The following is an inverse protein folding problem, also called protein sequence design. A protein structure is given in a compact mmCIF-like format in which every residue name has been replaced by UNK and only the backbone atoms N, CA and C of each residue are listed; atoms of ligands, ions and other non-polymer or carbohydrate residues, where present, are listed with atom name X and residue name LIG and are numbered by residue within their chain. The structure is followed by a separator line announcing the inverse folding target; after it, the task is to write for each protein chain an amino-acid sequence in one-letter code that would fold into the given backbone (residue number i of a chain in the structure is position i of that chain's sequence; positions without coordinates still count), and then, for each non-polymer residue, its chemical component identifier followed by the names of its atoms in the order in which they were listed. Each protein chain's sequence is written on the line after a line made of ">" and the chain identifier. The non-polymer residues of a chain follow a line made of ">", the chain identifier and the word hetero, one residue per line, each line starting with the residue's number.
data_IF_407508305529
#
_entry.id   IF_407508305529
#
_cell.length_a   1.000
_cell.length_b   1.000
_cell.length_c   1.000
_cell.angle_alpha   90.00
_cell.angle_beta   90.00
_cell.angle_gamma   90.00
#
_symmetry.space_group_name_H-M   'P 1'
#
loop_
_entity.id
_entity.type
_entity.pdbx_description
1 polymer ?
#
# COMPACT_ATOMS: atom_id res chain seq x y z
N UNK A 1 -5.91 0.99 1.81
CA UNK A 1 -5.79 1.81 0.86
C UNK A 1 -6.12 3.38 1.47
N UNK A 2 -6.24 4.49 0.47
CA UNK A 2 -6.81 5.52 0.87
C UNK A 2 -7.60 6.35 0.06
N UNK A 3 -8.58 6.60 0.04
CA UNK A 3 -9.74 7.02 -0.98
C UNK A 3 -9.59 8.78 -0.46
N UNK A 4 -9.46 9.33 -2.21
CA UNK A 4 -9.93 10.35 -2.11
C UNK A 4 -11.01 11.11 -2.75
N UNK A 5 -11.60 12.22 -2.40
CA UNK A 5 -12.85 12.97 -3.59
C UNK A 5 -12.27 14.40 -3.53
N UNK A 6 -11.60 14.71 -4.42
CA UNK A 6 -11.51 16.42 -4.42
C UNK A 6 -12.21 16.68 -5.45
N UNK A 7 -13.05 18.35 -5.22
CA UNK A 7 -13.65 18.89 -6.04
C UNK A 7 -13.52 20.68 -5.74
N UNK A 8 -13.95 21.04 -6.85
CA UNK A 8 -14.02 22.81 -6.51
C UNK A 8 -12.34 23.06 -5.67
N UNK A 9 -11.30 23.34 -6.23
CA UNK A 9 -9.96 23.50 -5.70
C UNK A 9 -9.72 22.88 -4.41
N UNK A 10 -10.45 21.76 -3.33
CA UNK A 10 -10.00 21.24 -2.45
C UNK A 10 -8.88 20.16 -3.17
N UNK A 11 -8.37 20.40 -1.41
CA UNK A 11 -7.20 19.30 -1.82
C UNK A 11 -7.12 17.95 -0.83
N UNK A 12 -6.64 17.19 -1.20
CA UNK A 12 -6.62 16.04 -0.73
C UNK A 12 -4.84 15.50 -0.16
N UNK A 13 -4.44 15.21 1.41
CA UNK A 13 -3.12 14.58 1.41
C UNK A 13 -3.69 13.83 2.73
N UNK A 14 -2.17 12.72 1.68
CA UNK A 14 -2.08 11.75 2.39
C UNK A 14 -0.68 11.55 3.06
N UNK A 15 -0.73 9.99 3.90
CA UNK A 15 1.00 10.35 4.10
C UNK A 15 1.25 8.59 3.77
N UNK A 16 2.21 8.61 2.95
CA UNK A 16 3.01 7.65 2.59
C UNK A 16 4.10 6.96 4.07
N UNK A 17 3.42 5.86 4.69
CA UNK A 17 4.29 5.29 5.25
C UNK A 17 5.23 4.31 4.54
N UNK A 18 5.61 3.88 3.37
CA UNK A 18 5.99 2.86 2.99
C UNK A 18 7.43 3.50 2.22
N UNK A 19 7.93 4.05 3.00
CA UNK A 19 9.20 4.88 2.07
C UNK A 19 10.33 4.18 2.11
N UNK A 20 10.34 4.53 0.07
CA UNK A 20 11.05 3.85 -0.36
C UNK A 20 11.01 3.03 -1.40
N UNK A 21 9.75 1.85 -1.41
CA UNK A 21 8.76 1.11 -2.38
C UNK A 21 7.69 1.51 -3.28
N UNK A 22 7.51 2.68 -3.50
CA UNK A 22 6.56 3.43 -4.02
C UNK A 22 5.44 3.84 -3.97
N UNK A 23 4.28 4.12 -4.62
CA UNK A 23 3.21 4.17 -4.58
C UNK A 23 2.46 4.52 -5.64
N UNK A 24 1.57 4.04 -5.74
CA UNK A 24 0.14 4.10 -7.16
C UNK A 24 -1.17 5.25 -6.40
N UNK A 25 -1.25 5.86 -7.34
CA UNK A 25 -2.55 6.82 -7.49
C UNK A 25 -3.36 6.03 -8.44
N UNK A 26 -4.65 5.96 -8.23
CA UNK A 26 -5.64 5.37 -8.71
C UNK A 26 -6.66 6.58 -9.14
N UNK A 27 -7.17 6.79 -10.07
CA UNK A 27 -8.46 8.06 -10.60
C UNK A 27 -9.79 7.35 -11.14
N UNK A 28 -10.31 7.02 -10.40
CA UNK A 28 -12.44 5.74 -10.51
C UNK A 28 -12.46 7.39 -11.68
N UNK A 29 -12.36 8.67 -11.01
CA UNK A 29 -13.05 9.57 -11.86
C UNK A 29 -12.15 10.71 -12.08
N UNK A 30 -11.91 11.59 -13.19
CA UNK A 30 -11.37 12.50 -13.18
C UNK A 30 -11.99 13.72 -14.11
N UNK A 31 -12.03 14.94 -14.36
CA UNK A 31 -12.23 15.97 -15.19
C UNK A 31 -11.76 17.00 -15.44
N UNK A 32 -10.69 17.94 -15.46
CA UNK A 32 -9.81 18.73 -16.08
C UNK A 32 -8.69 18.05 -16.04
N UNK A 33 -8.04 18.54 -14.44
CA UNK A 33 -6.45 18.35 -14.54
C UNK A 33 -6.32 17.75 -12.76
N UNK A 34 -5.02 17.96 -12.27
CA UNK A 34 -4.86 17.59 -11.12
C UNK A 34 -3.02 18.01 -10.76
N UNK A 35 -3.01 17.98 -9.43
CA UNK A 35 -0.84 18.16 -9.34
C UNK A 35 -1.09 17.27 -8.44
N UNK A 36 -0.05 17.30 -8.19
CA UNK A 36 0.71 16.48 -7.26
C UNK A 36 1.55 17.20 -6.34
N UNK A 37 2.09 17.49 -5.27
CA UNK A 37 2.74 17.44 -4.29
C UNK A 37 3.46 16.44 -3.37
N UNK A 38 4.86 16.61 -3.27
CA UNK A 38 5.35 15.36 -2.04
C UNK A 38 6.06 15.92 -1.28
N UNK A 39 5.88 16.34 0.07
CA UNK A 39 6.36 16.83 1.04
C UNK A 39 6.56 18.17 0.89
N UNK A 40 5.95 19.05 0.41
CA UNK A 40 5.54 20.64 -0.22
C UNK A 40 6.20 20.54 -1.46
N UNK A 41 6.76 20.13 -1.71
CA UNK A 41 7.43 20.20 -3.72
C UNK A 41 6.26 19.62 -4.99
N UNK A 42 6.08 20.37 -5.60
CA UNK A 42 5.12 19.98 -6.57
C UNK A 42 6.49 19.08 -7.46
N UNK A 43 5.00 17.38 -7.55
CA UNK A 43 5.90 16.45 -8.50
C UNK A 43 6.26 16.70 -10.29
N UNK A 44 5.37 18.11 -10.56
CA UNK A 44 5.51 18.67 -12.08
C UNK A 44 5.88 19.98 -12.20
N UNK A 45 6.80 20.17 -12.85
CA UNK A 45 7.14 21.62 -13.32
C UNK A 45 7.07 21.67 -14.24
N UNK A 46 7.02 23.51 -15.22
CA UNK A 46 7.28 23.65 -16.49
C UNK A 46 5.33 24.00 -17.33
N UNK A 47 5.57 23.35 -18.06
CA UNK A 47 4.39 23.68 -19.34
C UNK A 47 4.22 24.76 -19.82
N UNK A 48 2.96 24.97 -20.62
CA UNK A 48 2.44 26.38 -21.58
C UNK A 48 3.05 27.71 -20.72
N UNK A 49 3.02 28.71 -20.93
CA UNK A 49 3.34 29.97 -19.94
C UNK A 49 2.04 30.42 -19.76
N UNK A 50 2.05 30.60 -18.00
CA UNK A 50 1.15 30.92 -17.54
C UNK A 50 0.27 30.18 -17.38
N UNK A 51 0.37 28.55 -17.73
CA UNK A 51 -0.16 27.41 -17.08
C UNK A 51 0.41 27.23 -15.70
N UNK A 52 -0.59 26.80 -14.76
CA UNK A 52 -0.20 25.79 -13.23
C UNK A 52 0.92 24.64 -13.90
N UNK A 53 1.47 24.36 -12.81
CA UNK A 53 2.52 23.11 -12.83
C UNK A 53 1.05 21.84 -12.73
N UNK A 54 0.67 21.34 -13.66
CA UNK A 54 -0.44 20.47 -13.44
C UNK A 54 -0.44 19.38 -14.35
N UNK A 55 -1.21 18.44 -14.79
CA UNK A 55 -1.78 17.16 -15.53
C UNK A 55 -3.15 17.85 -15.93
N UNK A 56 -2.93 18.46 -17.50
CA UNK A 56 -4.05 19.37 -17.93
C UNK A 56 -4.39 18.20 -19.26
N UNK A 57 -5.88 17.66 -18.73
CA UNK A 57 -6.37 16.85 -19.33
C UNK A 57 -7.30 17.59 -20.66
N UNK A 58 -8.09 18.60 -20.22
CA UNK A 58 -8.94 19.81 -20.97
C UNK A 58 -8.38 20.69 -21.93
N UNK A 59 -9.24 20.59 -23.22
CA UNK A 59 -8.30 21.47 -24.47
C UNK A 59 -8.93 23.00 -24.31
N UNK A 60 -10.14 23.09 -23.45
CA UNK A 60 -11.28 24.52 -23.67
C UNK A 60 -10.80 25.00 -22.39
N UNK A 61 -11.17 26.54 -21.98
CA UNK A 61 -10.67 27.12 -21.26
C UNK A 61 -9.51 26.77 -20.02
N UNK A 62 -8.52 26.17 -20.58
CA UNK A 62 -7.07 26.24 -20.68
C UNK A 62 -6.19 26.70 -20.98
N UNK A 63 -4.66 27.19 -20.29
CA UNK A 63 -3.52 27.47 -21.38
C UNK A 63 -3.09 26.21 -21.90
N UNK A 64 -3.31 25.13 -21.78
CA UNK A 64 -3.42 24.23 -23.11
C UNK A 64 -2.77 22.55 -22.01
N UNK A 65 -3.04 21.35 -22.70
CA UNK A 65 -3.29 20.09 -22.17
C UNK A 65 -1.44 20.28 -22.31
N UNK A 66 -1.22 19.19 -20.75
CA UNK A 66 0.25 18.26 -20.63
C UNK A 66 0.54 17.37 -20.38
N UNK A 67 -0.57 16.51 -20.93
CA UNK A 67 -0.64 14.73 -20.72
C UNK A 67 -1.11 14.56 -22.26
N UNK A 68 -0.70 13.29 -23.19
CA UNK A 68 -1.26 12.92 -24.38
C UNK A 68 -0.64 11.78 -24.26
N UNK A 69 -1.26 10.54 -24.96
CA UNK A 69 -1.45 9.32 -24.91
C UNK A 69 0.19 8.78 -25.87
N UNK A 70 0.63 8.05 -25.19
CA UNK A 70 2.17 7.46 -25.63
C UNK A 70 2.30 7.42 -27.80
N UNK A 71 0.89 7.52 -28.12
CA UNK A 71 1.01 7.16 -29.21
C UNK A 71 0.46 8.44 -30.01
N UNK A 72 0.37 9.46 -29.17
CA UNK A 72 0.25 11.17 -29.87
C UNK A 72 -1.45 11.34 -29.61
N UNK A 73 -1.93 10.46 -29.13
CA UNK A 73 -3.85 11.07 -29.43
C UNK A 73 -3.29 11.79 -28.01
N UNK A 74 -4.81 12.39 -28.36
CA UNK A 74 -5.43 13.48 -26.84
C UNK A 74 -6.53 12.83 -26.40
N UNK A 75 -6.82 13.40 -25.30
CA UNK A 75 -8.65 13.72 -25.44
C UNK A 75 -8.97 14.63 -25.06
N UNK A 76 -10.49 14.87 -25.66
CA UNK A 76 -11.07 15.66 -26.30
C UNK A 76 -10.58 15.75 -27.93
N UNK A 77 -9.37 14.68 -28.38
CA UNK A 77 -9.47 15.24 -29.64
C UNK A 77 -9.89 14.14 -30.72
N UNK A 78 -8.75 12.81 -29.85
CA UNK A 78 -9.17 11.76 -30.98
C UNK A 78 -9.67 10.60 -30.06
N UNK A 79 -9.36 10.80 -28.25
CA UNK A 79 -10.19 9.73 -27.28
C UNK A 79 -10.99 11.19 -26.59
N UNK A 80 -12.32 10.29 -26.48
CA UNK A 80 -13.27 11.35 -25.91
C UNK A 80 -13.24 12.28 -24.24
N UNK A 81 -13.43 12.78 -23.85
CA UNK A 81 -12.89 13.78 -23.08
C UNK A 81 -12.80 12.95 -21.45
N UNK A 82 -11.86 13.04 -20.78
CA UNK A 82 -11.43 12.23 -19.79
C UNK A 82 -12.71 11.89 -18.51
N UNK A 83 -13.96 13.30 -18.04
CA UNK A 83 -14.66 13.24 -17.65
C UNK A 83 -16.19 11.80 -18.12
N UNK A 84 -15.85 11.46 -19.61
CA UNK A 84 -16.90 10.42 -20.27
C UNK A 84 -16.71 9.25 -19.79
N UNK A 85 -15.42 8.93 -19.55
CA UNK A 85 -14.64 7.77 -19.19
C UNK A 85 -15.04 6.98 -18.04
N UNK A 86 -15.16 6.08 -17.83
CA UNK A 86 -15.64 5.01 -16.75
C UNK A 86 -15.44 3.40 -16.39
N UNK A 87 -15.22 2.99 -15.36
CA UNK A 87 -14.84 1.54 -15.75
C UNK A 87 -15.65 0.71 -14.38
N UNK A 88 -16.41 0.22 -14.72
CA UNK A 88 -17.33 -0.94 -13.89
C UNK A 88 -16.74 -2.26 -13.49
N UNK A 89 -15.49 -2.38 -14.29
CA UNK A 89 -14.88 -3.77 -13.78
C UNK A 89 -13.52 -2.97 -12.16
N UNK A 90 -13.60 -2.04 -11.79
CA UNK A 90 -12.83 -1.48 -10.77
C UNK A 90 -11.53 -0.88 -11.13
N UNK A 91 -11.15 -0.64 -12.32
CA UNK A 91 -9.76 0.13 -13.22
C UNK A 91 -10.24 0.85 -12.88
N UNK A 92 -8.90 2.00 -13.06
CA UNK A 92 -8.91 3.42 -12.92
C UNK A 92 -9.31 3.93 -14.24
N UNK A 93 -9.33 4.76 -14.56
CA UNK A 93 -9.33 6.27 -15.61
C UNK A 93 -8.05 6.09 -16.05
N UNK A 94 -7.46 7.39 -15.09
CA UNK A 94 -6.30 7.65 -14.97
C UNK A 94 -5.85 6.81 -13.74
N UNK A 95 -4.62 6.42 -13.81
CA UNK A 95 -3.30 6.34 -12.78
C UNK A 95 -2.25 6.57 -13.16
N UNK A 96 -1.31 7.23 -12.01
CA UNK A 96 -0.51 7.40 -11.38
C UNK A 96 0.78 6.45 -10.79
N UNK A 97 1.71 5.77 -11.48
CA UNK A 97 2.70 5.53 -10.62
C UNK A 97 4.14 5.97 -10.44
N UNK A 98 4.54 6.37 -8.73
CA UNK A 98 5.66 6.66 -8.58
C UNK A 98 6.64 5.12 -7.88
N UNK A 99 7.47 5.21 -8.87
CA UNK A 99 8.24 4.27 -8.55
C UNK A 99 9.42 3.92 -7.38
N UNK A 100 9.85 2.90 -6.86
CA UNK A 100 10.37 3.07 -6.13
C UNK A 100 12.29 3.98 -6.42
N UNK A 101 12.44 3.57 -7.56
CA UNK A 101 13.68 4.58 -8.31
C UNK A 101 13.41 6.02 -8.35
N UNK A 102 12.04 6.35 -8.55
CA UNK A 102 12.01 8.11 -8.49
C UNK A 102 11.37 7.81 -10.08
N UNK A 103 11.16 6.64 -10.68
CA UNK A 103 10.22 7.09 -12.06
C UNK A 103 9.05 7.14 -11.90
N UNK A 104 8.36 8.22 -12.57
CA UNK A 104 6.72 8.28 -12.42
C UNK A 104 6.44 7.86 -13.89
N UNK A 105 5.57 7.19 -14.00
CA UNK A 105 4.48 6.30 -14.96
C UNK A 105 2.91 6.77 -14.78
N UNK A 106 2.72 6.92 -16.15
CA UNK A 106 1.24 7.57 -16.71
C UNK A 106 0.12 6.53 -17.25
N UNK A 107 -1.15 6.36 -16.54
CA UNK A 107 -1.94 5.47 -18.34
C UNK A 107 -3.09 5.89 -17.58
N UNK A 108 -3.99 5.97 -18.81
CA UNK A 108 -5.21 6.21 -18.78
C UNK A 108 -6.17 5.45 -19.90
N UNK A 109 -7.42 5.31 -19.63
CA UNK A 109 -8.31 4.63 -20.54
C UNK A 109 -8.36 5.17 -21.82
N UNK A 110 -8.66 4.71 -23.11
CA UNK A 110 -9.44 5.64 -24.20
C UNK A 110 -10.31 5.52 -24.24
N UNK A 111 -11.22 4.21 -23.93
CA UNK A 111 -12.68 3.82 -24.06
C UNK A 111 -13.19 3.07 -22.40
N UNK A 112 -14.67 3.41 -22.40
CA UNK A 112 -15.31 3.00 -21.64
C UNK A 112 -14.86 0.91 -21.22
N UNK A 113 -14.24 0.73 -19.87
CA UNK A 113 -13.38 -0.65 -19.48
C UNK A 113 -12.66 -0.87 -20.03
N UNK A 114 -11.63 0.21 -21.00
CA UNK A 114 -10.98 -0.08 -21.66
C UNK A 114 -9.33 -0.59 -20.98
N UNK A 115 -8.43 -1.19 -21.66
CA UNK A 115 -7.07 -1.32 -20.78
C UNK A 115 -6.48 0.03 -20.24
N UNK A 116 -5.60 0.09 -19.54
CA UNK A 116 -4.95 1.22 -19.25
C UNK A 116 -3.77 1.44 -20.42
N UNK A 117 -3.38 2.43 -21.09
CA UNK A 117 -2.43 2.65 -22.13
C UNK A 117 -1.37 3.95 -21.38
N UNK A 118 -0.09 3.56 -21.84
CA UNK A 118 0.74 4.74 -21.80
C UNK A 118 0.48 6.14 -21.66
N UNK A 119 0.37 7.27 -20.99
CA UNK A 119 0.47 8.72 -21.21
C UNK A 119 1.84 9.15 -21.15
N UNK A 120 2.23 10.09 -21.27
CA UNK A 120 3.60 10.93 -21.50
C UNK A 120 2.78 12.34 -20.81
N UNK A 121 4.09 13.03 -20.80
CA UNK A 121 3.95 14.71 -20.58
C UNK A 121 4.47 14.85 -21.65
N UNK A 122 3.49 16.46 -22.13
CA UNK A 122 4.21 17.01 -23.38
C UNK A 122 4.05 18.56 -23.08
N UNK A 123 4.15 19.47 -24.09
CA UNK A 123 3.88 20.87 -23.71
C UNK A 123 4.47 21.56 -22.86
N UNK A 124 5.76 21.33 -22.34
CA UNK A 124 7.06 21.66 -21.95
C UNK A 124 6.47 21.30 -20.10
N UNK A 125 5.57 20.68 -19.92
CA UNK A 125 5.25 20.11 -18.96
C UNK A 125 6.56 18.94 -18.47
N UNK A 126 7.32 18.46 -17.29
CA UNK A 126 8.10 18.00 -17.10
C UNK A 126 8.11 17.62 -15.09
N UNK A 127 8.89 15.88 -15.38
CA UNK A 127 8.84 15.55 -13.63
C UNK A 127 9.57 16.31 -13.05
N UNK A 128 9.84 16.99 -11.95
CA UNK A 128 10.56 17.67 -10.84
C UNK A 128 11.37 16.72 -10.01
N UNK A 129 11.80 15.83 -10.82
CA UNK A 129 12.75 14.67 -10.55
C UNK A 129 14.00 14.91 -9.39
N UNK A 130 14.89 16.49 -9.30
CA UNK A 130 16.11 16.01 -8.52
C UNK A 130 15.33 16.99 -7.60
N UNK A 131 14.38 18.22 -7.45
CA UNK A 131 13.39 18.40 -6.19
C UNK A 131 12.71 17.30 -5.15
N UNK A 132 12.36 16.48 -6.35
CA UNK A 132 11.50 15.48 -5.79
C UNK A 132 12.77 14.55 -4.71
N UNK A 133 13.24 14.04 -5.30
CA UNK A 133 14.58 13.22 -5.17
C UNK A 133 15.41 13.89 -3.46
N UNK A 134 15.26 15.42 -3.50
CA UNK A 134 16.07 15.99 -2.71
C UNK A 134 14.60 16.09 -1.39
N UNK A 135 13.53 16.33 -1.47
CA UNK A 135 12.63 16.18 -0.97
C UNK A 135 11.80 14.83 -0.21
N UNK A 136 12.38 13.66 -0.95
CA UNK A 136 11.85 12.30 -0.45
C UNK A 136 12.03 11.65 0.86
N UNK A 137 11.47 11.86 1.70
CA UNK A 137 11.80 10.81 2.82
C UNK A 137 12.03 9.37 2.48
N UNK A 138 13.37 8.91 2.37
CA UNK A 138 13.59 7.91 2.34
C UNK A 138 13.69 6.64 3.37
N UNK A 139 13.48 7.71 4.55
CA UNK A 139 13.22 6.96 5.90
C UNK A 139 12.39 7.19 7.09
N UNK A 140 11.35 7.85 6.04
CA UNK A 140 10.08 8.40 7.27
C UNK A 140 8.81 8.47 6.52
N UNK A 141 7.65 9.37 6.79
CA UNK A 141 6.58 9.12 6.30
C UNK A 141 6.87 10.85 5.16
N UNK A 142 6.44 10.28 4.02
CA UNK A 142 6.23 11.24 2.68
C UNK A 142 4.27 11.66 2.63
N UNK A 143 4.90 12.94 3.26
CA UNK A 143 3.15 13.88 2.94
C UNK A 143 3.14 13.60 1.20
N UNK A 144 2.14 13.42 0.88
CA UNK A 144 1.51 13.51 -0.75
C UNK A 144 0.33 14.77 -0.95
N UNK A 145 -0.19 15.65 -1.59
CA UNK A 145 -0.91 16.22 -1.35
C UNK A 145 -1.18 16.23 -3.04
N UNK A 146 -2.59 15.53 -3.50
CA UNK A 146 -3.26 15.91 -4.70
C UNK A 146 -3.92 16.98 -4.54
N UNK A 147 -3.87 17.93 -5.29
CA UNK A 147 -4.32 19.24 -5.18
C UNK A 147 -4.96 19.48 -7.08
N UNK A 148 -6.04 20.45 -7.11
CA UNK A 148 -5.92 21.03 -8.17
C UNK A 148 -6.41 22.55 -8.21
N UNK A 149 -5.68 23.43 -9.48
CA UNK A 149 -5.98 24.93 -9.53
C UNK A 149 -7.43 25.02 -10.67
N UNK A 150 -8.32 26.05 -9.89
CA UNK A 150 -9.25 25.80 -10.76
C UNK A 150 -9.77 26.23 -12.36
N UNK A 151 -10.11 25.56 -13.38
CA UNK A 151 -11.12 26.44 -14.11
C UNK A 151 -12.32 25.80 -14.28
N UNK A 152 -13.24 25.56 -12.99
CA UNK A 152 -14.72 25.22 -13.68
C UNK A 152 -14.92 24.11 -12.41
N UNK A 153 -15.97 23.06 -12.40
CA UNK A 153 -16.20 22.23 -11.30
C UNK A 153 -15.26 21.32 -12.16
N UNK A 154 -14.21 20.75 -10.98
CA UNK A 154 -13.33 19.80 -11.77
C UNK A 154 -13.21 18.70 -10.07
N UNK A 155 -13.57 17.27 -10.84
CA UNK A 155 -13.33 16.39 -9.36
C UNK A 155 -12.21 15.25 -9.81
N UNK A 156 -11.67 14.66 -8.77
CA UNK A 156 -10.94 13.79 -8.94
C UNK A 156 -11.25 12.49 -7.42
N UNK A 157 -11.28 11.14 -7.73
CA UNK A 157 -11.56 10.30 -6.82
C UNK A 157 -10.84 9.35 -7.17
N UNK A 158 -10.18 8.57 -6.12
CA UNK A 158 -9.16 7.47 -6.38
C UNK A 158 -8.99 6.40 -5.41
N UNK A 159 -7.45 5.67 -5.33
CA UNK A 159 -7.27 4.61 -4.38
C UNK A 159 -5.73 4.83 -4.23
N UNK A 160 -5.04 5.52 -2.78
CA UNK A 160 -3.97 4.55 -2.64
C UNK A 160 -3.58 3.29 -2.33
N UNK A 161 -2.75 2.22 -2.92
CA UNK A 161 -2.73 0.84 -3.01
C UNK A 161 -1.20 0.54 -2.29
N UNK A 162 -1.15 0.50 -1.20
CA UNK A 162 -0.12 -0.14 -0.44
C UNK A 162 -0.40 -0.74 0.86
N UNK A 163 -1.16 -2.13 1.03
CA UNK A 163 -1.65 -2.67 1.88
C UNK A 163 -1.18 -4.13 2.19
N UNK A 164 -1.04 -4.06 3.63
CA UNK A 164 -0.41 -5.19 4.25
C UNK A 164 -1.47 -6.77 4.26
N UNK A 165 -1.23 -7.43 3.47
CA UNK A 165 -2.25 -8.83 3.69
C UNK A 165 -2.07 -10.26 3.69
N UNK A 166 -2.96 -11.21 4.35
CA UNK A 166 -2.51 -12.90 4.25
C UNK A 166 -2.78 -13.10 3.01
N UNK A 167 -2.64 -13.94 2.51
CA UNK A 167 -3.26 -14.71 1.41
C UNK A 167 -4.54 -15.69 1.67
N UNK A 168 -5.28 -16.00 1.21
CA UNK A 168 -6.21 -17.53 1.45
C UNK A 168 -5.28 -18.56 1.88
N UNK A 169 -5.94 -19.23 2.98
CA UNK A 169 -5.63 -20.51 3.38
C UNK A 169 -4.49 -20.39 4.86
N UNK A 170 -4.01 -18.75 5.09
CA UNK A 170 -3.26 -18.66 5.88
C UNK A 170 -3.98 -18.62 7.41
N UNK A 171 -3.30 -19.87 8.06
CA UNK A 171 -4.14 -19.98 9.40
C UNK A 171 -3.34 -19.20 10.66
N UNK A 172 -4.66 -18.52 11.11
CA UNK A 172 -4.43 -17.63 12.56
C UNK A 172 -4.71 -18.80 13.61
N UNK A 173 -3.91 -18.29 14.87
CA UNK A 173 -4.43 -18.98 15.79
C UNK A 173 -5.43 -18.11 16.55
N UNK A 174 -6.54 -18.86 16.77
CA UNK A 174 -7.73 -18.32 17.70
C UNK A 174 -7.59 -19.13 18.81
N UNK A 175 -8.68 -18.77 19.35
CA UNK A 175 -9.35 -19.62 21.04
C UNK A 175 -9.41 -21.26 20.72
N UNK A 176 -10.27 -21.22 19.65
CA UNK A 176 -11.02 -22.29 19.56
C UNK A 176 -9.70 -23.28 18.53
N UNK A 177 -8.67 -22.49 18.59
CA UNK A 177 -7.53 -23.49 17.49
C UNK A 177 -6.94 -22.48 16.34
N UNK A 178 -6.40 -23.14 15.31
CA UNK A 178 -6.32 -22.69 13.92
C UNK A 178 -7.54 -22.21 13.25
N UNK A 179 -7.41 -21.12 12.61
CA UNK A 179 -9.18 -20.74 11.76
C UNK A 179 -8.14 -20.27 10.61
N UNK A 180 -8.53 -20.61 9.52
CA UNK A 180 -8.19 -20.18 8.12
C UNK A 180 -8.75 -18.54 7.78
N UNK A 181 -7.96 -17.53 7.43
CA UNK A 181 -8.07 -16.43 7.38
C UNK A 181 -9.21 -15.92 6.82
N UNK A 182 -9.91 -16.62 5.63
CA UNK A 182 -11.58 -16.83 4.95
C UNK A 182 -12.28 -17.15 5.71
N UNK A 183 -12.26 -17.87 6.65
CA UNK A 183 -13.24 -18.39 7.44
C UNK A 183 -13.45 -17.94 8.68
N UNK A 184 -12.69 -16.70 9.70
CA UNK A 184 -12.73 -15.48 10.68
C UNK A 184 -13.77 -14.97 10.64
N UNK A 185 -14.30 -14.40 11.62
CA UNK A 185 -15.60 -13.63 11.38
C UNK A 185 -15.16 -12.33 12.75
N UNK A 186 -16.05 -10.85 12.66
CA UNK A 186 -15.87 -10.39 13.30
C UNK A 186 -16.15 -10.47 14.51
N UNK A 187 -15.26 -10.69 15.47
CA UNK A 187 -15.62 -10.75 17.15
C UNK A 187 -15.14 -11.90 17.59
N UNK A 188 -14.38 -12.91 16.43
CA UNK A 188 -13.71 -14.08 16.91
C UNK A 188 -11.96 -13.58 17.97
N UNK A 189 -11.69 -14.73 18.82
CA UNK A 189 -11.08 -14.22 19.44
C UNK A 189 -9.42 -14.98 19.05
N UNK A 190 -8.99 -14.27 18.47
CA UNK A 190 -7.24 -14.24 18.12
C UNK A 190 -6.45 -14.17 18.84
N UNK A 191 -5.31 -14.90 19.17
CA UNK A 191 -4.07 -15.00 19.90
C UNK A 191 -2.94 -14.01 19.34
N UNK A 192 -3.02 -12.91 20.26
CA UNK A 192 -2.16 -12.06 19.72
C UNK A 192 -0.91 -12.15 20.83
N UNK A 193 -0.06 -11.36 20.51
CA UNK A 193 1.85 -11.69 20.84
C UNK A 193 1.23 -11.36 22.40
N UNK A 194 1.15 -10.10 22.04
CA UNK A 194 1.32 -9.32 23.77
C UNK A 194 0.43 -9.54 24.70
N UNK A 195 -0.82 -9.63 24.04
CA UNK A 195 -2.41 -9.04 25.25
C UNK A 195 -3.30 -9.90 24.83
N UNK A 196 -2.77 -11.41 24.44
CA UNK A 196 -3.65 -12.34 24.94
C UNK A 196 -4.73 -12.43 23.66
N UNK A 197 -5.84 -13.36 23.88
CA UNK A 197 -6.83 -13.55 23.31
C UNK A 197 -7.78 -12.29 22.52
N UNK A 198 -7.86 -11.59 21.72
CA UNK A 198 -8.37 -10.33 21.19
C UNK A 198 -9.41 -10.63 19.76
N UNK A 199 -11.03 -9.73 19.99
CA UNK A 199 -11.56 -9.90 19.17
C UNK A 199 -11.19 -9.12 17.93
N UNK A 200 -11.70 -9.69 16.27
CA UNK A 200 -11.84 -9.34 15.42
C UNK A 200 -12.26 -8.07 15.17
N UNK A 201 -11.97 -7.05 14.73
CA UNK A 201 -12.98 -5.73 14.77
C UNK A 201 -13.32 -5.50 13.35
N UNK A 202 -12.63 -5.86 12.47
CA UNK A 202 -12.88 -6.02 10.89
C UNK A 202 -11.83 -6.68 10.33
N UNK A 203 -12.38 -7.69 9.33
CA UNK A 203 -12.14 -7.67 8.18
C UNK A 203 -12.65 -7.92 6.59
N UNK A 204 -11.50 -7.88 6.26
CA UNK A 204 -11.60 -7.50 4.72
C UNK A 204 -11.17 -8.15 3.20
N UNK A 205 -11.72 -8.64 2.13
CA UNK A 205 -10.81 -9.62 1.26
C UNK A 205 -10.68 -8.67 -0.10
N UNK A 206 -9.59 -8.97 -0.65
CA UNK A 206 -9.42 -8.53 -2.27
C UNK A 206 -8.99 -9.80 -3.36
N UNK A 207 -9.54 -10.22 -4.25
CA UNK A 207 -9.27 -10.93 -5.22
C UNK A 207 -8.72 -10.48 -6.26
N UNK A 208 -7.42 -11.23 -6.44
CA UNK A 208 -6.92 -10.79 -7.70
C UNK A 208 -6.14 -11.83 -8.63
N UNK A 209 -6.77 -11.47 -9.98
CA UNK A 209 -6.71 -12.66 -10.86
C UNK A 209 -5.26 -12.71 -11.35
N UNK A 210 -4.52 -13.99 -12.11
CA UNK A 210 -3.33 -13.91 -12.88
C UNK A 210 -2.84 -12.90 -13.63
N UNK A 211 -3.76 -12.47 -14.33
CA UNK A 211 -3.91 -11.13 -14.96
C UNK A 211 -3.42 -9.83 -14.34
N UNK A 212 -4.22 -9.35 -13.16
CA UNK A 212 -4.13 -8.57 -12.60
C UNK A 212 -2.13 -8.90 -12.07
N UNK A 213 -2.01 -9.56 -11.19
CA UNK A 213 -0.64 -9.78 -11.21
C UNK A 213 0.05 -9.77 -11.86
N UNK A 214 0.31 -9.89 -13.28
CA UNK A 214 0.96 -9.66 -14.43
C UNK A 214 0.91 -8.03 -14.76
N UNK A 215 -0.20 -7.68 -14.96
CA UNK A 215 0.13 -6.53 -15.04
C UNK A 215 0.05 -5.38 -13.90
N UNK A 216 0.44 -5.69 -12.27
CA UNK A 216 0.98 -5.22 -11.26
C UNK A 216 1.90 -6.18 -10.55
N UNK A 217 2.92 -6.38 -11.10
CA UNK A 217 4.03 -7.53 -10.28
C UNK A 217 4.64 -6.76 -9.26
N UNK A 218 4.23 -5.67 -8.54
CA UNK A 218 4.68 -5.59 -6.81
C UNK A 218 3.45 -6.02 -5.91
N UNK A 219 2.44 -6.45 -7.21
CA UNK A 219 1.24 -7.15 -5.77
C UNK A 219 1.78 -8.81 -5.53
N UNK A 220 2.57 -9.22 -6.63
CA UNK A 220 2.71 -10.79 -6.25
C UNK A 220 3.16 -10.80 -5.29
N UNK A 221 2.32 -12.43 -4.63
CA UNK A 221 2.67 -12.67 -3.04
C UNK A 221 3.94 -13.21 -2.74
N UNK A 222 4.82 -13.14 -1.89
CA UNK A 222 6.06 -13.35 -1.14
C UNK A 222 5.55 -14.81 -0.43
N UNK A 223 6.50 -16.00 -0.88
CA UNK A 223 6.23 -17.04 0.25
C UNK A 223 6.98 -17.30 1.34
N UNK A 224 6.94 -17.42 2.19
CA UNK A 224 7.60 -17.42 3.11
C UNK A 224 7.52 -19.00 3.79
N UNK A 225 8.72 -19.70 3.21
CA UNK A 225 8.96 -21.56 3.61
C UNK A 225 8.75 -21.37 5.06
N UNK A 226 8.19 -23.12 5.15
CA UNK A 226 8.81 -23.85 6.72
C UNK A 226 9.71 -23.27 7.11
N UNK A 227 10.20 -23.17 8.48
CA UNK A 227 11.50 -23.07 9.40
C UNK A 227 12.28 -21.61 8.20
N UNK A 228 11.95 -21.03 7.29
CA UNK A 228 13.00 -19.79 6.72
C UNK A 228 13.03 -18.97 7.70
N UNK A 229 12.21 -18.87 8.74
CA UNK A 229 13.02 -17.35 9.86
C UNK A 229 12.95 -18.35 11.09
N UNK A 230 13.47 -19.35 11.04
CA UNK A 230 14.38 -20.11 11.97
C UNK A 230 13.37 -21.42 12.45
N UNK A 231 14.29 -22.48 13.15
CA UNK A 231 13.25 -23.51 13.56
C UNK A 231 11.86 -23.50 14.06
N UNK A 232 10.73 -24.23 13.40
CA UNK A 232 9.83 -23.97 13.61
C UNK A 232 9.05 -22.39 13.31
N UNK A 233 9.76 -21.81 12.37
CA UNK A 233 9.00 -20.48 11.84
C UNK A 233 9.03 -20.54 10.54
N UNK A 234 7.97 -19.87 9.56
CA UNK A 234 6.88 -20.85 9.94
C UNK A 234 6.14 -22.08 10.06
N UNK A 235 5.50 -22.35 10.87
CA UNK A 235 5.11 -24.27 10.96
C UNK A 235 4.86 -24.42 9.55
N UNK A 236 4.80 -23.84 8.74
CA UNK A 236 3.90 -24.34 7.22
C UNK A 236 4.63 -22.38 6.57
N UNK A 237 4.47 -23.09 5.09
CA UNK A 237 4.36 -22.32 4.74
C UNK A 237 3.56 -20.44 4.36
N UNK A 238 4.18 -19.53 4.79
CA UNK A 238 3.07 -18.30 4.67
C UNK A 238 2.90 -17.97 3.54
N UNK A 239 2.23 -17.21 3.15
CA UNK A 239 1.90 -16.47 2.15
C UNK A 239 1.18 -15.24 1.83
N UNK A 240 2.31 -14.27 1.61
CA UNK A 240 1.79 -12.70 1.91
C UNK A 240 1.57 -11.68 1.01
N UNK A 241 1.46 -10.83 1.15
CA UNK A 241 1.63 -9.48 0.28
C UNK A 241 2.66 -8.93 0.85
N UNK A 242 3.66 -8.50 -0.15
CA UNK A 242 5.24 -8.05 -0.61
C UNK A 242 5.56 -7.30 1.02
N UNK A 243 4.65 -5.99 1.26
CA UNK A 243 4.71 -5.10 2.45
C UNK A 243 4.11 -5.42 3.52
N UNK A 244 3.75 -6.98 4.12
CA UNK A 244 3.37 -7.67 5.10
C UNK A 244 4.44 -8.23 6.33
N UNK A 245 4.40 -7.14 7.19
CA UNK A 245 5.56 -7.13 8.13
C UNK A 245 5.67 -8.15 8.93
N UNK A 246 6.59 -9.30 9.17
CA UNK A 246 7.06 -9.67 10.30
C UNK A 246 7.91 -10.26 11.34
N UNK A 247 7.48 -10.40 11.76
CA UNK A 247 8.45 -10.03 13.51
C UNK A 247 9.55 -11.03 13.37
N UNK A 248 10.80 -10.12 13.40
CA UNK A 248 12.21 -10.23 13.80
C UNK A 248 12.30 -10.06 15.22
N UNK A 249 12.71 -11.42 16.01
CA UNK A 249 12.84 -11.28 17.20
C UNK A 249 14.41 -11.99 17.96
N UNK A 250 15.64 -10.94 17.96
CA UNK A 250 16.87 -11.53 18.01
C UNK A 250 17.83 -10.18 18.16
N UNK A 251 19.01 -11.47 18.65
CA UNK A 251 19.88 -10.70 19.06
C UNK A 251 20.46 -9.62 18.12
N UNK A 252 20.70 -10.36 17.08
CA UNK A 252 21.29 -8.94 16.06
C UNK A 252 20.42 -7.91 16.06
N UNK A 253 18.99 -8.22 15.92
CA UNK A 253 18.15 -6.78 15.99
C UNK A 253 18.53 -6.51 16.94
N UNK A 254 18.59 -6.60 18.17
CA UNK A 254 18.86 -5.99 19.82
C UNK A 254 20.07 -5.20 19.54
N UNK A 255 21.00 -5.71 18.72
CA UNK A 255 22.70 -4.65 18.92
C UNK A 255 22.08 -3.59 17.65
N UNK A 256 21.46 -3.89 16.56
CA UNK A 256 21.17 -2.80 15.57
C UNK A 256 20.24 -1.56 15.59
N UNK A 257 19.26 -2.01 16.63
CA UNK A 257 17.90 -1.03 17.12
C UNK A 257 17.84 -0.83 18.49
N UNK A 258 18.89 -1.34 19.43
CA UNK A 258 18.89 -1.13 20.31
C UNK A 258 16.89 -2.41 21.48
N UNK A 259 16.55 -3.06 19.74
CA UNK A 259 14.99 -3.91 20.19
C UNK A 259 15.03 -4.88 19.80
N UNK A 260 14.95 -5.77 20.93
CA UNK A 260 14.79 -7.01 20.15
C UNK A 260 13.95 -7.75 18.74
N UNK A 261 13.03 -7.23 19.12
CA UNK A 261 11.53 -7.21 18.36
C UNK A 261 11.64 -6.24 17.38
N UNK A 262 11.31 -6.27 16.30
CA UNK A 262 11.34 -5.34 14.64
C UNK A 262 10.03 -6.12 13.79
N UNK A 263 9.91 -4.89 13.52
CA UNK A 263 8.82 -5.46 12.29
C UNK A 263 9.43 -4.91 11.08
N UNK A 264 9.55 -6.47 10.20
CA UNK A 264 10.16 -5.95 9.02
C UNK A 264 9.23 -6.83 7.75
N UNK A 265 9.03 -6.00 6.38
CA UNK A 265 8.32 -6.51 5.23
C UNK A 265 8.45 -7.48 4.92
N UNK A 266 8.20 -8.78 3.82
CA UNK A 266 8.24 -10.05 3.29
C UNK A 266 9.18 -9.50 2.37
N UNK A 267 9.08 -8.76 1.65
CA UNK A 267 9.95 -8.37 0.35
C UNK A 267 11.19 -7.84 0.54
N UNK A 268 11.77 -7.23 1.74
CA UNK A 268 12.54 -7.10 2.81
C UNK A 268 14.11 -8.44 3.20
N UNK A 269 12.86 -9.28 2.97
CA UNK A 269 13.57 -11.20 3.36
C UNK A 269 14.01 -11.69 2.41
N UNK A 270 13.71 -11.22 0.59
CA UNK A 270 14.14 -11.90 -0.08
C UNK A 270 15.25 -12.66 -0.45
N UNK A 271 16.49 -11.61 0.32
CA UNK A 271 17.59 -12.58 0.32
C UNK A 271 18.03 -13.68 1.13
N UNK A 272 16.86 -13.67 1.96
CA UNK A 272 16.78 -15.53 2.58
C UNK A 272 16.82 -16.36 2.30
N UNK A 273 17.09 -17.63 2.38
CA UNK A 273 16.84 -19.08 2.00
C UNK A 273 15.81 -19.53 2.57
N UNK A 274 14.94 -19.83 1.40
CA UNK A 274 13.17 -19.92 1.88
C UNK A 274 12.37 -18.35 1.98
N UNK A 275 12.82 -17.48 1.32
CA UNK A 275 11.72 -16.30 1.17
C UNK A 275 11.96 -15.81 -0.30
N UNK A 276 10.57 -15.72 -1.22
CA UNK A 276 11.22 -15.63 -2.70
C UNK A 276 9.39 -15.32 -3.35
N UNK A 277 9.57 -14.27 -4.04
CA UNK A 277 8.40 -14.27 -4.94
C UNK A 277 7.60 -15.17 -5.52
N UNK A 278 6.42 -14.95 -5.19
CA UNK A 278 5.65 -16.02 -6.01
C UNK A 278 5.23 -15.64 -7.77
N UNK A 279 6.13 -15.99 -8.21
CA UNK A 279 5.89 -15.72 -9.77
C UNK A 279 4.66 -15.61 -10.67
N UNK A 280 4.06 -17.07 -10.27
CA UNK A 280 2.60 -17.19 -10.90
C UNK A 280 1.57 -18.01 -10.00
N UNK A 281 0.66 -17.17 -10.03
CA UNK A 281 -0.81 -17.86 -9.11
C UNK A 281 -1.15 -18.26 -10.30
N UNK A 282 -1.84 -19.42 -10.83
CA UNK A 282 -2.79 -19.33 -12.07
C UNK A 282 -4.30 -19.36 -11.73
N UNK A 283 -4.32 -19.90 -10.05
CA UNK A 283 -6.03 -19.18 -9.86
C UNK A 283 -5.90 -17.88 -9.08
N UNK A 284 -5.36 -17.21 -9.26
CA UNK A 284 -5.09 -15.65 -8.42
C UNK A 284 -4.74 -16.10 -7.23
N UNK A 285 -4.72 -15.15 -6.44
CA UNK A 285 -4.73 -14.31 -4.88
C UNK A 285 -5.86 -13.83 -4.51
N UNK A 286 -6.35 -14.57 -3.50
CA UNK A 286 -7.47 -13.27 -2.42
C UNK A 286 -6.47 -13.49 -0.99
N UNK A 287 -6.63 -12.07 -0.84
CA UNK A 287 -5.74 -11.23 0.01
C UNK A 287 -6.68 -10.57 1.33
N UNK A 288 -6.67 -10.85 2.65
CA UNK A 288 -7.08 -11.01 3.73
C UNK A 288 -6.53 -9.88 4.22
N UNK A 289 -7.04 -8.78 5.25
CA UNK A 289 -6.98 -7.54 6.64
C UNK A 289 -7.57 -8.03 7.72
N UNK A 290 -7.26 -8.27 8.75
CA UNK A 290 -7.84 -7.78 9.74
C UNK A 290 -7.05 -6.81 10.88
N UNK A 291 -8.13 -6.37 11.52
CA UNK A 291 -8.33 -5.49 12.47
C UNK A 291 -8.24 -5.74 13.42
N UNK A 292 -8.02 -4.90 14.87
CA UNK A 292 -8.06 -5.03 15.98
C UNK A 292 -8.34 -3.84 16.85
N UNK A 293 -8.75 -3.65 17.94
CA UNK A 293 -8.94 -2.17 18.43
C UNK A 293 -7.50 -1.64 18.81
N UNK A 294 -6.35 -2.21 18.75
CA UNK A 294 -5.12 -2.09 18.59
C UNK A 294 -4.21 -2.23 17.23
N UNK A 295 -2.79 -1.57 17.21
CA UNK A 295 -1.98 -2.50 16.30
C UNK A 295 -1.29 -3.80 17.13
N UNK A 296 -2.03 -5.00 16.65
CA UNK A 296 -1.56 -6.46 17.42
C UNK A 296 -0.58 -7.01 16.18
N UNK A 297 0.20 -8.07 16.76
CA UNK A 297 1.17 -8.92 16.52
C UNK A 297 0.24 -10.32 16.76
N UNK A 298 0.13 -10.75 15.50
CA UNK A 298 -0.85 -12.18 16.09
C UNK A 298 0.38 -13.13 15.24
N UNK A 299 -0.42 -14.91 15.58
CA UNK A 299 0.38 -16.00 14.90
C UNK A 299 -0.25 -16.40 13.68
N UNK A 300 0.27 -16.14 12.79
CA UNK A 300 0.11 -16.57 11.04
C UNK A 300 0.88 -17.64 10.41
N UNK A 301 0.36 -19.18 10.45
CA UNK A 301 0.90 -19.77 9.91
C UNK A 301 2.23 -20.85 10.86
N UNK A 302 1.20 -20.10 12.01
CA UNK A 302 2.94 -20.12 13.63
C UNK A 302 3.87 -19.28 13.48
N UNK A 303 3.98 -18.28 12.79
CA UNK A 303 4.99 -17.05 12.98
C UNK A 303 4.21 -15.82 13.13
N UNK A 304 5.28 -15.40 14.20
CA UNK A 304 4.45 -13.77 14.61
C UNK A 304 4.45 -12.54 13.63
N UNK A 305 3.29 -12.02 12.43
CA UNK A 305 3.09 -11.17 12.05
C UNK A 305 1.91 -10.36 12.43
N UNK A 306 2.16 -8.76 12.17
CA UNK A 306 1.24 -7.91 11.72
C UNK A 306 -0.19 -8.23 11.68
N UNK A 307 -1.05 -7.66 12.22
CA UNK A 307 -2.86 -6.97 11.67
C UNK A 307 -2.02 -6.11 11.14
N UNK A 308 -3.27 -5.20 11.01
CA UNK A 308 -3.38 -4.05 9.86
C UNK A 308 -3.48 -3.23 10.82
N UNK A 309 -2.42 -2.19 10.48
CA UNK A 309 -1.96 -1.11 10.90
C UNK A 309 -2.22 0.06 10.42
N UNK A 310 -3.46 0.86 10.50
CA UNK A 310 -4.21 1.74 9.95
C UNK A 310 -4.63 2.95 10.88
N UNK A 311 -3.87 4.42 10.72
CA UNK A 311 -4.50 5.66 11.28
C UNK A 311 -6.03 5.85 10.89
N UNK A 312 -6.88 7.29 11.94
CA UNK A 312 -7.90 7.16 11.36
C UNK A 312 -8.23 7.66 9.90
N UNK A 313 -7.43 7.94 9.00
CA UNK A 313 -7.18 8.33 7.75
C UNK A 313 -7.26 7.13 6.93
N UNK A 314 -6.59 6.06 7.16
CA UNK A 314 -7.41 4.50 6.66
C UNK A 314 -8.10 3.22 6.65
N UNK A 315 -9.15 4.22 7.45
CA UNK A 315 -10.96 4.02 7.59
C UNK A 315 -10.80 4.42 7.13
N UNK A 316 -11.16 5.73 6.16
CA UNK A 316 -11.63 6.39 5.07
C UNK A 316 -11.87 4.88 3.79
N UNK A 317 -10.78 4.43 3.95
CA UNK A 317 -10.50 3.53 2.37
C UNK A 317 -11.38 2.17 2.90
N UNK A 318 -12.01 1.91 3.84
CA UNK A 318 -13.08 1.13 4.20
C UNK A 318 -14.25 1.38 3.13
N UNK A 319 -15.36 0.20 2.69
CA UNK A 319 -16.14 0.36 1.81
C UNK A 319 -17.12 0.76 2.70
N UNK A 320 -17.81 2.20 1.88
CA UNK A 320 -18.67 3.16 3.08
C UNK A 320 -19.50 2.28 4.45
N UNK A 321 -20.05 1.08 3.64
CA UNK A 321 -20.92 0.51 4.67
C UNK A 321 -20.11 -0.22 5.49
N UNK A 322 -19.46 -0.65 5.39
CA UNK A 322 -17.99 -1.32 6.60
C UNK A 322 -17.78 0.10 7.18
N UNK A 323 -17.44 1.10 6.41
CA UNK A 323 -16.45 2.25 7.10
C UNK A 323 -18.23 2.96 8.39
N UNK A 324 -19.25 2.95 7.46
CA UNK A 324 -20.08 3.12 8.48
C UNK A 324 -20.71 2.86 9.59
N UNK A 325 -20.53 0.90 9.35
CA UNK A 325 -20.36 -0.07 10.25
C UNK A 325 -18.67 0.45 11.42
N UNK A 326 -18.05 0.45 11.13
CA UNK A 326 -16.59 0.87 12.22
C UNK A 326 -16.75 1.73 12.91
N UNK A 327 -17.35 2.82 11.90
CA UNK A 327 -17.41 4.49 12.91
C UNK A 327 -18.96 4.59 13.41
N UNK A 328 -19.81 3.51 13.77
CA UNK A 328 -20.88 3.22 14.39
C UNK A 328 -20.62 2.39 15.93
N UNK A 329 -19.26 1.45 15.34
CA UNK A 329 -19.33 0.62 16.42
C UNK A 329 -17.84 1.03 17.31
N UNK A 330 -16.73 1.65 16.60
CA UNK A 330 -16.09 2.20 17.24
C UNK A 330 -15.36 4.19 16.95
N UNK A 331 -16.16 4.53 16.98
CA UNK A 331 -16.16 6.22 17.46
C UNK A 331 -14.67 6.88 17.36
N UNK A 332 -14.20 6.39 18.72
CA UNK A 332 -12.48 6.23 18.62
C UNK A 332 -11.55 6.37 17.82
N UNK A 333 -11.77 5.43 17.19
CA UNK A 333 -10.90 4.95 15.94
C UNK A 333 -10.76 6.30 14.99
N UNK A 334 -11.39 7.22 14.87
CA UNK A 334 -11.91 8.20 14.02
C UNK A 334 -11.39 9.57 14.70
N UNK A 335 -11.31 9.60 16.02
CA UNK A 335 -11.00 10.97 16.39
C UNK A 335 -9.64 11.76 16.06
N UNK A 336 -9.47 12.87 15.58
CA UNK A 336 -8.55 13.23 15.00
C UNK A 336 -7.27 13.65 16.14
N UNK A 337 -7.14 13.35 17.60
CA UNK A 337 -6.07 12.45 17.95
C UNK A 337 -6.03 11.05 18.77
N UNK A 338 -6.73 10.31 17.67
CA UNK A 338 -6.26 9.02 17.71
C UNK A 338 -5.02 8.69 16.98
N UNK A 339 -3.63 8.90 18.04
CA UNK A 339 -2.49 8.26 18.13
C UNK A 339 -2.15 7.05 17.81
N UNK A 340 -2.09 6.32 16.28
CA UNK A 340 -1.82 4.76 16.34
C UNK A 340 -0.13 4.55 16.81
N UNK A 341 -0.10 3.47 17.53
CA UNK A 341 1.40 3.34 18.07
C UNK A 341 1.49 2.04 17.53
N UNK A 342 2.67 1.53 16.74
CA UNK A 342 2.78 0.56 16.40
C UNK A 342 3.20 -0.86 17.01
N UNK A 343 2.54 -1.62 17.39
CA UNK A 343 2.95 -2.57 18.85
C UNK A 343 4.46 -3.03 18.33
N UNK A 344 5.13 -3.23 17.36
CA UNK A 344 6.48 -2.72 17.54
C UNK A 344 7.49 -2.02 16.87
N UNK A 345 8.96 -1.85 16.95
CA UNK A 345 9.43 -0.72 16.20
C UNK A 345 9.83 -1.32 14.63
N UNK A 346 9.28 -0.45 13.58
CA UNK A 346 9.73 -0.80 12.01
C UNK A 346 10.81 -0.17 12.37
N UNK A 347 11.93 -0.43 11.54
CA UNK A 347 12.97 -0.28 10.93
C UNK A 347 12.78 1.08 9.72
N UNK A 348 12.63 2.15 9.79
CA UNK A 348 12.90 2.81 8.86
C UNK A 348 13.72 2.99 7.76
N UNK A 349 14.96 3.03 7.89
CA UNK A 349 15.87 2.65 7.11
C UNK A 349 15.90 1.42 6.13
N UNK A 350 15.83 1.54 5.61
CA UNK A 350 15.87 0.29 4.25
C UNK A 350 17.50 -0.29 3.85
N UNK A 351 18.66 0.70 3.87
CA UNK A 351 20.12 0.22 4.26
C UNK A 351 20.24 -0.75 5.40
N UNK A 352 19.58 -0.27 6.67
CA UNK A 352 19.57 -0.68 7.93
C UNK A 352 18.97 -2.31 8.27
N UNK A 353 17.54 -2.47 7.35
CA UNK A 353 16.98 -3.33 7.05
C UNK A 353 18.10 -4.49 6.13
N UNK A 354 18.75 -4.13 5.31
CA UNK A 354 19.45 -5.08 4.58
C UNK A 354 20.71 -5.51 5.01
N UNK A 355 21.26 -4.52 5.85
CA UNK A 355 22.36 -4.75 6.81
C UNK A 355 22.04 -5.83 8.05
N UNK A 356 20.90 -5.89 8.97
CA UNK A 356 20.08 -6.46 9.34
C UNK A 356 19.77 -7.88 8.61
N UNK A 357 19.76 -8.28 7.84
CA UNK A 357 19.34 -9.69 6.73
C UNK A 357 21.00 -10.08 6.49
N UNK A 358 21.57 -9.14 5.97
CA UNK A 358 22.85 -9.90 5.58
C UNK A 358 23.83 -10.19 7.50
N UNK A 359 23.84 -9.76 8.23
CA UNK A 359 24.35 -10.36 9.24
C UNK A 359 23.54 -11.29 9.92
N UNK A 360 22.20 -11.30 9.57
CA UNK A 360 21.59 -13.13 9.93
C UNK A 360 22.16 -13.97 8.71
N UNK A 361 22.46 -13.40 8.22
CA UNK A 361 23.05 -14.67 6.81
C UNK A 361 24.47 -14.78 7.21
N UNK A 362 25.19 -13.69 7.06
CA UNK A 362 26.29 -13.73 7.46
C UNK A 362 26.64 -14.88 8.41
N UNK A 363 26.51 -14.48 9.58
CA UNK A 363 26.47 -15.17 11.00
C UNK A 363 25.45 -16.50 11.15
N UNK A 364 24.80 -16.89 10.26
CA UNK A 364 23.80 -18.48 10.66
C UNK A 364 22.98 -18.08 11.49
N UNK A 365 21.99 -17.15 11.98
CA UNK A 365 21.13 -16.76 13.06
C UNK A 365 20.19 -16.21 12.51
N UNK A 366 19.33 -17.60 13.00
CA UNK A 366 17.95 -17.32 12.54
C UNK A 366 16.74 -15.87 12.63
N UNK A 367 16.14 -15.09 12.15
CA UNK A 367 15.62 -14.08 12.37
C UNK A 367 14.54 -14.34 13.41
N UNK A 368 13.80 -15.40 13.99
CA UNK A 368 13.39 -15.72 15.21
C UNK A 368 14.07 -16.72 15.99
N UNK A 369 14.83 -16.39 17.29
CA UNK A 369 15.24 -17.14 18.08
C UNK A 369 14.80 -17.28 19.89
N UNK A 370 14.32 -17.99 20.16
CA UNK A 370 13.89 -18.14 21.18
C UNK A 370 12.64 -17.89 22.28
N UNK A 371 11.89 -17.65 21.15
CA UNK A 371 9.55 -17.44 21.22
C UNK A 371 9.79 -18.65 22.00
N UNK A 372 9.36 -18.25 23.46
CA UNK A 372 8.24 -19.38 24.23
C UNK A 372 7.37 -19.98 23.77
N UNK A 373 7.52 -20.83 23.52
CA UNK A 373 6.56 -22.37 22.68
C UNK A 373 5.09 -21.98 23.36
N UNK A 374 4.37 -21.40 22.27
CA UNK A 374 2.90 -21.46 22.44
C UNK A 374 2.27 -22.96 23.23
N UNK A 375 3.03 -23.78 23.58
CA UNK A 375 2.68 -25.14 24.51
C UNK A 375 2.15 -25.06 25.79
N UNK A 376 1.89 -23.57 26.12
CA UNK A 376 1.81 -23.54 27.62
C UNK A 376 0.93 -22.07 27.33
N UNK A 377 -0.48 -22.46 27.31
CA UNK A 377 -1.52 -21.62 28.27
C UNK A 377 -3.15 -22.51 27.58
#
# INVERSE_FOLDING_TARGET
>A
MANFSIANGDSATFTDTSAGDGFVIDFDTLDNSFSIRINDVDLFIGGPAGAENELQFQIVQTEGQTVQFADGDRYEIDTPAVWQLGNTNGEPVVRLEVNPDGTIELYGVKEDNGPLVPLQLFNGLTVNTDAIAAAWNDSGDNTIEIDQSETGPTNAAGEFIDVLCFAAGTLIETREGPVAVEDLKISDQVLTYDNGFKPIRWIGSRALTQANLDAQPRLRPIVIRANALGVGYPKRDLIVSPQHRVLVSSAVALRMFECKDVLISAKKLISLDGVETLETAPNGVEYFHILFDAHEIIWSNGAPTESLFTGPEALKSVPEDSRKEILELFPECCEPQFQTHSARYIPQKGKQVRKLVERHRANDKPLIDGLASSDQH
#
